data_IF_996070912455
#
_entry.id   IF_996070912455
#
_cell.length_a   1.000
_cell.length_b   1.000
_cell.length_c   1.000
_cell.angle_alpha   90.00
_cell.angle_beta   90.00
_cell.angle_gamma   90.00
#
_symmetry.space_group_name_H-M   'P 1'
#
loop_
_entity.id
_entity.type
_entity.pdbx_description
1 polymer ?
#
# COMPACT_ATOMS: atom_id res chain seq x y z
N UNK A 1 4.84 22.25 2.74
CA UNK A 1 4.01 21.12 2.08
C UNK A 1 4.80 19.66 2.43
N UNK A 2 5.17 19.37 1.38
CA UNK A 2 6.09 18.55 0.84
C UNK A 2 6.59 17.86 2.08
N UNK A 3 7.40 18.67 2.32
CA UNK A 3 8.35 18.31 3.30
C UNK A 3 7.85 17.35 4.65
N UNK A 4 6.72 17.48 5.22
CA UNK A 4 5.87 16.85 5.97
C UNK A 4 5.12 15.55 5.65
N UNK A 5 5.11 15.58 4.13
CA UNK A 5 4.17 14.35 3.33
C UNK A 5 6.06 13.33 3.56
N UNK A 6 7.08 14.15 3.19
CA UNK A 6 8.23 13.05 2.85
C UNK A 6 8.51 12.47 4.50
N UNK A 7 8.69 13.03 5.50
CA UNK A 7 8.58 12.73 6.72
C UNK A 7 8.10 11.63 6.99
N UNK A 8 6.72 11.77 6.72
CA UNK A 8 5.67 10.90 7.25
C UNK A 8 5.63 9.92 6.48
N UNK A 9 6.33 9.85 5.41
CA UNK A 9 6.46 8.48 4.42
C UNK A 9 7.76 7.80 5.21
N UNK A 10 9.08 8.55 5.37
CA UNK A 10 10.07 8.01 6.47
C UNK A 10 9.71 7.35 7.51
N UNK A 11 8.36 7.58 8.43
CA UNK A 11 8.59 6.88 9.69
C UNK A 11 7.20 5.51 9.24
N UNK A 12 6.72 5.78 7.90
CA UNK A 12 6.05 4.62 7.76
C UNK A 12 4.61 4.39 7.42
N UNK A 13 4.69 6.42 7.48
CA UNK A 13 2.93 6.53 7.50
C UNK A 13 2.07 6.19 6.09
N UNK A 14 1.17 5.61 5.80
CA UNK A 14 0.26 5.93 4.76
C UNK A 14 -0.50 6.95 4.41
N UNK A 15 0.02 7.92 2.96
CA UNK A 15 -0.92 8.69 2.69
C UNK A 15 -2.22 8.00 2.18
N UNK A 16 -3.33 8.89 2.68
CA UNK A 16 -4.83 8.60 2.19
C UNK A 16 -5.51 9.93 2.01
N UNK A 17 -6.58 9.74 1.55
CA UNK A 17 -7.31 10.93 0.40
C UNK A 17 -8.66 10.57 0.04
N UNK A 18 -9.66 11.37 0.06
CA UNK A 18 -10.78 11.17 -0.80
C UNK A 18 -10.57 10.33 -2.26
N UNK A 19 -11.27 9.52 -2.97
CA UNK A 19 -10.77 9.42 -3.77
C UNK A 19 -12.05 9.67 -4.99
N UNK A 20 -11.13 10.79 -5.37
CA UNK A 20 -12.27 11.93 -6.53
C UNK A 20 -10.95 12.60 -7.05
N UNK A 21 -11.49 13.26 -8.10
CA UNK A 21 -10.20 13.52 -9.13
C UNK A 21 -9.61 14.70 -8.59
N UNK A 22 -11.25 16.16 -8.52
CA UNK A 22 -10.72 17.81 -7.85
C UNK A 22 -10.64 17.56 -6.57
N UNK A 23 -9.51 18.84 -5.83
CA UNK A 23 -9.64 19.25 -4.74
C UNK A 23 -10.30 18.03 -3.78
N UNK A 24 -9.48 16.78 -3.40
CA UNK A 24 -9.01 16.16 -2.70
C UNK A 24 -9.40 16.96 -0.75
N UNK A 25 -10.04 16.23 -0.30
CA UNK A 25 -10.91 16.89 0.88
C UNK A 25 -10.05 17.55 1.70
N UNK A 26 -8.68 16.19 2.20
CA UNK A 26 -8.32 16.01 2.84
C UNK A 26 -6.75 14.96 2.50
N UNK A 27 -5.17 15.27 3.27
CA UNK A 27 -4.46 13.82 3.14
C UNK A 27 -4.43 13.89 4.56
N UNK A 28 -4.80 12.97 4.89
CA UNK A 28 -3.68 12.13 5.95
C UNK A 28 -3.04 11.06 6.18
N UNK A 29 -2.07 10.86 7.10
CA UNK A 29 -0.74 10.02 7.21
C UNK A 29 -0.97 9.41 8.38
N UNK A 30 -1.32 8.21 7.99
CA UNK A 30 -1.63 7.58 9.29
C UNK A 30 -1.32 5.88 9.15
N UNK A 31 -0.64 5.41 10.83
CA UNK A 31 -0.71 4.27 10.50
C UNK A 31 -1.91 2.75 11.13
N UNK A 32 -2.19 2.20 10.80
CA UNK A 32 -3.01 1.08 11.08
C UNK A 32 -3.25 0.60 12.62
N UNK A 33 -2.08 1.33 13.31
CA UNK A 33 -2.04 1.45 15.35
C UNK A 33 -3.13 1.10 15.73
N UNK A 34 -4.01 2.83 14.99
CA UNK A 34 -4.78 3.51 15.91
C UNK A 34 -5.80 3.90 14.87
N UNK A 35 -5.25 4.40 13.47
CA UNK A 35 -6.70 4.91 12.54
C UNK A 35 -7.51 3.59 12.24
N UNK A 36 -8.86 4.51 12.62
CA UNK A 36 -10.06 3.53 12.55
C UNK A 36 -10.02 2.87 10.85
N UNK A 37 -9.85 4.19 9.94
CA UNK A 37 -9.54 3.67 8.57
C UNK A 37 -9.00 2.38 7.61
N UNK A 38 -7.73 2.65 8.09
CA UNK A 38 -6.58 1.71 8.04
C UNK A 38 -7.08 0.18 8.81
N UNK A 39 -7.48 0.37 9.80
CA UNK A 39 -7.96 -0.53 11.15
C UNK A 39 -8.74 -1.60 10.52
N UNK A 40 -9.55 -1.25 9.45
CA UNK A 40 -10.53 -2.03 8.42
C UNK A 40 -9.85 -2.95 7.77
N UNK A 41 -9.16 -2.65 7.15
CA UNK A 41 -8.01 -3.30 6.54
C UNK A 41 -7.80 -4.62 6.96
N UNK A 42 -7.00 -4.01 8.43
CA UNK A 42 -5.97 -4.99 9.19
C UNK A 42 -6.44 -5.66 10.52
N UNK A 43 -7.44 -4.74 11.20
CA UNK A 43 -8.25 -5.90 12.19
C UNK A 43 -9.61 -6.36 12.37
N UNK A 44 -10.29 -5.51 11.47
CA UNK A 44 -11.61 -6.24 10.52
C UNK A 44 -11.38 -6.92 9.70
N UNK A 45 -10.33 -7.24 9.07
CA UNK A 45 -9.80 -8.21 8.03
C UNK A 45 -11.03 -7.64 6.74
N UNK A 46 -11.43 -6.35 6.13
CA UNK A 46 -12.61 -6.07 5.48
C UNK A 46 -11.83 -5.42 4.00
N UNK A 47 -11.52 -6.17 3.61
CA UNK A 47 -10.70 -5.60 2.36
C UNK A 47 -11.73 -4.65 1.06
N UNK A 48 -12.97 -4.15 1.76
CA UNK A 48 -13.95 -3.36 0.75
C UNK A 48 -13.88 -2.21 1.42
N UNK A 49 -13.22 -1.95 2.71
CA UNK A 49 -13.11 -0.87 3.63
C UNK A 49 -12.30 0.15 3.16
N UNK A 50 -11.45 -0.08 2.19
CA UNK A 50 -10.45 0.71 1.32
C UNK A 50 -10.45 0.17 0.01
N UNK A 51 -9.70 1.73 -0.82
CA UNK A 51 -9.64 1.15 -2.47
C UNK A 51 -8.27 1.34 -2.82
N UNK A 52 -8.03 0.02 -3.42
CA UNK A 52 -6.79 -0.04 -3.50
C UNK A 52 -5.92 1.19 -4.93
N UNK A 53 -5.08 1.59 -4.36
CA UNK A 53 -4.21 2.30 -5.42
C UNK A 53 -4.20 1.79 -6.93
N UNK A 54 -3.78 2.49 -7.66
CA UNK A 54 -3.80 1.99 -9.06
C UNK A 54 -2.03 1.35 -9.23
N UNK A 55 -1.14 1.66 -8.36
CA UNK A 55 -0.03 1.26 -8.35
C UNK A 55 0.38 0.21 -7.38
N UNK A 56 1.27 -1.12 -7.34
CA UNK A 56 1.82 -2.25 -6.53
C UNK A 56 3.80 -2.08 -6.91
N UNK A 57 4.02 -2.56 -5.46
CA UNK A 57 5.61 -2.90 -5.31
C UNK A 57 5.92 -3.90 -6.51
N UNK A 58 7.08 -3.48 -7.64
CA UNK A 58 7.51 -4.33 -8.44
C UNK A 58 9.08 -4.37 -7.48
N UNK A 59 9.72 -5.46 -6.86
CA UNK A 59 10.99 -6.13 -6.44
C UNK A 59 12.06 -6.32 -7.55
N UNK A 60 13.10 -6.03 -7.64
CA UNK A 60 14.34 -6.23 -8.30
C UNK A 60 14.81 -7.14 -7.35
N UNK A 61 14.98 -8.61 -7.82
CA UNK A 61 15.83 -9.50 -7.38
C UNK A 61 17.10 -9.63 -7.31
N UNK A 62 17.94 -8.85 -8.12
CA UNK A 62 19.11 -8.82 -8.69
C UNK A 62 19.79 -8.03 -7.39
N UNK A 63 18.89 -6.75 -7.46
CA UNK A 63 19.60 -5.59 -6.51
C UNK A 63 18.55 -6.02 -4.99
N UNK A 64 17.68 -6.98 -4.75
CA UNK A 64 17.22 -7.49 -3.38
C UNK A 64 18.46 -8.35 -2.54
N UNK A 65 18.83 -7.75 -1.48
CA UNK A 65 19.43 -8.66 -0.52
C UNK A 65 18.78 -9.18 0.29
N UNK A 66 17.50 -9.30 0.32
CA UNK A 66 16.54 -10.06 1.17
C UNK A 66 16.50 -9.57 2.95
N UNK A 67 16.93 -8.33 3.27
CA UNK A 67 16.99 -8.05 4.44
C UNK A 67 15.64 -7.78 5.04
N UNK A 68 14.52 -8.27 5.04
CA UNK A 68 13.10 -8.20 5.34
C UNK A 68 12.75 -6.73 6.18
N UNK A 69 13.53 -5.65 5.77
CA UNK A 69 13.18 -3.77 6.34
C UNK A 69 12.00 -3.82 4.99
N UNK A 70 11.04 -4.14 3.72
CA UNK A 70 10.06 -4.02 3.30
C UNK A 70 9.00 -4.99 4.04
N UNK A 71 9.02 -6.34 4.40
CA UNK A 71 8.48 -7.03 5.10
C UNK A 71 7.98 -6.38 6.60
N UNK A 72 9.07 -6.54 6.92
CA UNK A 72 8.83 -6.04 8.82
C UNK A 72 7.91 -4.38 8.66
N UNK A 73 8.02 -3.80 7.57
CA UNK A 73 7.56 -1.91 7.48
C UNK A 73 6.50 -2.25 6.16
N UNK A 74 5.82 -3.34 6.09
CA UNK A 74 4.22 -3.29 5.21
C UNK A 74 3.47 -3.11 6.59
N UNK A 75 2.09 -2.13 6.47
CA UNK A 75 1.42 -2.01 7.22
C UNK A 75 0.58 -3.16 7.07
N UNK A 76 0.35 -2.97 6.21
CA UNK A 76 -0.78 -4.13 5.83
C UNK A 76 -0.08 -6.03 5.25
N UNK A 77 0.80 -6.43 6.05
CA UNK A 77 1.50 -7.87 5.62
C UNK A 77 1.16 -8.11 4.35
N UNK A 78 1.52 -7.68 3.25
CA UNK A 78 1.53 -7.79 2.25
C UNK A 78 2.69 -8.03 1.53
N UNK A 79 3.88 -8.42 1.92
CA UNK A 79 4.97 -8.90 2.12
C UNK A 79 5.63 -9.91 2.71
N UNK A 80 6.01 -10.74 1.99
CA UNK A 80 6.58 -11.80 2.82
C UNK A 80 7.68 -12.59 2.07
N UNK A 81 8.96 -12.92 3.38
CA UNK A 81 10.10 -13.58 2.96
C UNK A 81 9.56 -15.61 2.02
N UNK A 82 10.20 -15.32 1.34
CA UNK A 82 9.41 -16.90 0.67
C UNK A 82 11.22 -17.41 0.90
N UNK A 83 11.53 -18.43 1.79
CA UNK A 83 12.50 -19.22 2.20
C UNK A 83 12.73 -20.28 1.58
N UNK A 84 14.09 -20.76 0.48
CA UNK A 84 13.83 -21.02 -0.14
C UNK A 84 13.93 -22.94 0.17
N UNK A 85 13.43 -23.52 -1.10
CA UNK A 85 12.96 -24.78 -0.85
C UNK A 85 13.95 -25.83 -1.63
N UNK A 86 14.64 -25.54 -2.57
CA UNK A 86 15.74 -25.85 -3.31
C UNK A 86 16.86 -25.78 -2.92
N UNK A 87 18.14 -26.45 -2.95
CA UNK A 87 19.22 -26.43 -2.27
C UNK A 87 20.15 -25.32 -3.26
N UNK A 88 20.07 -24.83 -4.18
CA UNK A 88 20.75 -24.09 -5.03
C UNK A 88 20.07 -22.69 -4.50
N UNK A 89 18.87 -22.44 -3.76
CA UNK A 89 18.45 -20.95 -3.63
C UNK A 89 17.88 -20.53 -4.48
N UNK A 90 17.76 -20.85 -5.33
CA UNK A 90 16.95 -19.97 -6.68
C UNK A 90 15.37 -19.23 -6.34
N UNK A 91 14.88 -19.93 -5.44
CA UNK A 91 13.77 -19.47 -4.79
C UNK A 91 13.62 -19.03 -3.58
N UNK A 92 14.70 -18.35 -3.64
CA UNK A 92 15.07 -17.17 -2.24
C UNK A 92 14.93 -15.81 -2.31
N UNK A 93 13.49 -15.05 -2.02
CA UNK A 93 13.33 -13.73 -2.26
C UNK A 93 12.12 -13.75 -1.65
N UNK A 94 12.00 -11.98 -1.59
CA UNK A 94 10.56 -11.21 -1.15
C UNK A 94 9.65 -11.45 -2.53
N UNK A 95 8.57 -12.03 -1.49
CA UNK A 95 7.23 -12.06 -2.44
C UNK A 95 6.17 -11.14 -2.10
N UNK A 96 5.00 -10.69 -2.95
CA UNK A 96 4.03 -9.76 -2.77
C UNK A 96 2.51 -10.96 -2.79
N UNK A 97 1.75 -10.34 -1.29
CA UNK A 97 0.29 -10.84 -1.53
C UNK A 97 -0.91 -9.80 -1.80
N UNK A 98 -0.76 -9.82 -3.21
CA UNK A 98 -1.43 -8.62 -3.88
C UNK A 98 -3.16 -8.40 -3.03
N UNK A 99 -3.39 -9.40 -2.76
CA UNK A 99 -4.43 -9.44 -1.95
C UNK A 99 -4.48 -8.27 -0.92
N UNK A 100 -3.35 -8.40 -0.32
CA UNK A 100 -3.49 -7.38 0.99
C UNK A 100 -2.67 -6.07 0.43
N UNK A 101 -1.80 -6.10 -0.56
CA UNK A 101 -1.38 -4.58 -0.53
C UNK A 101 -2.34 -3.77 -1.32
N UNK A 102 -2.69 -2.62 -0.86
CA UNK A 102 -3.12 -1.51 -1.10
C UNK A 102 -2.49 -0.30 -2.21
N UNK A 103 -1.08 -1.12 -2.60
CA UNK A 103 -0.14 0.21 -2.99
C UNK A 103 0.39 1.82 -2.43
N UNK A 104 0.40 1.45 -0.99
CA UNK A 104 0.89 2.69 -0.45
C UNK A 104 2.29 3.29 -0.39
N UNK A 105 2.67 2.18 -1.10
CA UNK A 105 4.50 2.38 -1.57
C UNK A 105 5.46 2.67 -0.11
N UNK A 106 5.20 2.68 0.96
CA UNK A 106 6.02 2.33 2.32
C UNK A 106 6.95 1.16 2.08
N UNK A 107 7.04 0.11 1.40
CA UNK A 107 7.79 -0.31 1.18
C UNK A 107 9.04 -0.34 0.31
N UNK A 108 8.89 0.73 -1.23
CA UNK A 108 9.62 1.28 -1.50
C UNK A 108 10.79 2.89 -1.16
N UNK A 109 9.55 2.96 0.05
CA UNK A 109 11.04 3.98 0.41
C UNK A 109 11.62 3.29 1.96
N UNK A 110 11.13 2.34 2.37
CA UNK A 110 11.93 1.85 3.24
C UNK A 110 13.49 1.12 2.92
N UNK A 111 13.28 0.41 1.52
CA UNK A 111 14.17 -0.29 1.28
C UNK A 111 15.44 0.09 0.73
N UNK A 112 16.33 -0.15 1.43
CA UNK A 112 17.82 0.42 1.59
C UNK A 112 18.46 0.49 0.37
N UNK A 113 18.01 -0.64 -0.45
CA UNK A 113 18.69 -1.12 -1.67
C UNK A 113 17.98 -0.23 -3.21
N UNK A 114 17.05 0.34 -2.47
CA UNK A 114 16.41 1.13 -3.52
C UNK A 114 16.06 -0.49 -4.87
N UNK A 115 15.59 -1.66 -3.84
CA UNK A 115 15.22 -3.00 -5.16
C UNK A 115 13.80 -3.13 -5.55
N UNK A 116 12.90 -1.73 -4.83
CA UNK A 116 11.34 -1.93 -5.03
C UNK A 116 11.15 -0.67 -5.65
N UNK A 117 10.32 -0.64 -6.64
CA UNK A 117 9.31 0.33 -7.14
C UNK A 117 8.31 0.34 -6.96
N UNK A 118 7.70 1.46 -7.44
CA UNK A 118 6.32 1.25 -7.71
C UNK A 118 5.46 1.03 -8.90
N UNK A 119 5.27 0.54 -9.63
CA UNK A 119 4.70 0.39 -10.93
C UNK A 119 3.02 0.26 -10.99
N UNK A 120 2.53 0.60 -12.21
CA UNK A 120 1.01 1.37 -12.28
C UNK A 120 0.42 -0.26 -13.03
N UNK A 121 -0.09 -0.74 -11.97
CA UNK A 121 -1.05 -2.10 -12.65
C UNK A 121 -2.63 -2.09 -12.62
N UNK A 122 -2.80 -1.04 -12.23
CA UNK A 122 -4.55 -0.57 -12.83
C UNK A 122 -4.59 0.82 -13.70
N UNK A 123 -5.61 0.76 -14.39
CA UNK A 123 -6.70 1.61 -15.03
C UNK A 123 -7.86 2.66 -14.43
N UNK A 124 -7.97 2.43 -13.22
CA UNK A 124 -9.08 2.53 -12.52
C UNK A 124 -8.78 4.37 -12.59
N UNK A 125 -9.95 5.21 -12.53
CA UNK A 125 -10.38 6.54 -12.77
C UNK A 125 -11.20 6.78 -12.14
N UNK A 126 -10.96 7.51 -10.75
CA UNK A 126 -12.02 7.92 -9.85
C UNK A 126 -12.88 8.78 -10.05
N UNK A 127 -14.38 9.05 -9.74
CA UNK A 127 -15.22 9.83 -10.22
C UNK A 127 -14.90 11.45 -10.22
N UNK A 128 -14.97 12.47 -10.65
CA UNK A 128 -14.86 13.84 -10.38
C UNK A 128 -14.79 14.76 -9.28
N UNK A 129 -15.80 14.36 -8.55
CA UNK A 129 -16.28 15.14 -7.68
C UNK A 129 -16.65 14.55 -6.31
N UNK A 130 -16.22 14.89 -5.50
CA UNK A 130 -16.90 14.04 -4.10
C UNK A 130 -18.02 13.66 -3.87
N UNK A 131 -19.49 14.66 -4.28
CA UNK A 131 -20.43 14.51 -4.37
C UNK A 131 -20.71 12.79 -5.10
N UNK A 132 -20.42 12.77 -6.37
CA UNK A 132 -20.45 10.98 -7.06
C UNK A 132 -19.81 10.23 -6.25
N UNK A 133 -18.78 10.39 -5.70
CA UNK A 133 -17.73 9.03 -5.02
C UNK A 133 -18.96 8.75 -3.65
N UNK A 134 -19.42 9.79 -2.65
CA UNK A 134 -20.25 9.61 -2.16
C UNK A 134 -21.49 9.00 -2.38
N UNK A 135 -22.36 8.95 -3.52
CA UNK A 135 -23.45 8.29 -4.26
C UNK A 135 -23.24 7.27 -4.51
N UNK A 136 -22.05 6.66 -5.13
CA UNK A 136 -21.34 5.80 -5.51
C UNK A 136 -21.05 4.80 -3.83
N UNK A 137 -20.16 5.46 -3.10
CA UNK A 137 -20.19 4.68 -2.20
C UNK A 137 -21.42 4.00 -1.26
N UNK A 138 -22.32 4.90 -1.30
CA UNK A 138 -23.53 4.60 -0.76
C UNK A 138 -24.54 3.23 -1.69
N UNK A 139 -24.27 3.53 -2.94
CA UNK A 139 -25.30 2.45 -3.71
C UNK A 139 -24.20 1.22 -3.93
N UNK A 140 -22.74 1.19 -3.87
CA UNK A 140 -22.04 -0.11 -3.36
C UNK A 140 -21.89 -0.38 -2.65
N UNK A 141 -22.55 -0.12 -1.17
CA UNK A 141 -22.27 -0.22 0.43
C UNK A 141 -23.22 -1.99 0.22
N UNK A 142 -22.60 -3.00 0.69
CA UNK A 142 -23.05 -3.87 1.33
C UNK A 142 -23.35 -3.83 2.06
N UNK A 143 -24.50 -4.49 3.31
CA UNK A 143 -25.20 -4.39 4.04
C UNK A 143 -25.05 -5.73 5.10
#
# INVERSE_FOLDING_TARGET
MLEVLRLAEKHGLVHTTTNHQHRPAFICNCCPCCCGFLGTLTKLKNPRGFVKSNFMPKIDHEACKRCDTCVNSCPFNALYHHYPHAEDLHDDEIRVIEENCVGCGVCSVKCPQNAVTMVKVRGYVPVERAREMWMRFKAERIH
#
